data_IF_808041962622
#
_entry.id   IF_808041962622
#
_cell.length_a   1.000
_cell.length_b   1.000
_cell.length_c   1.000
_cell.angle_alpha   90.00
_cell.angle_beta   90.00
_cell.angle_gamma   90.00
#
_symmetry.space_group_name_H-M   'P 1'
#
loop_
_entity.id
_entity.type
_entity.pdbx_description
1 polymer ?
#
# COMPACT_ATOMS: atom_id res chain seq x y z
N UNK A 1 28.80 -2.87 1.46
CA UNK A 1 27.88 -3.12 2.55
C UNK A 1 26.46 -3.80 2.15
N UNK A 2 25.77 -4.07 1.26
CA UNK A 2 24.51 -4.48 0.98
C UNK A 2 23.14 -5.27 1.95
N UNK A 3 23.00 -3.95 2.29
CA UNK A 3 21.96 -4.18 3.47
C UNK A 3 20.59 -5.15 2.93
N UNK A 4 20.52 -6.66 2.93
CA UNK A 4 19.70 -7.41 2.67
C UNK A 4 18.59 -7.45 3.34
N UNK A 5 18.20 -6.14 4.14
CA UNK A 5 16.67 -5.23 4.34
C UNK A 5 15.74 -4.45 3.30
N UNK A 6 16.03 -4.81 2.33
CA UNK A 6 15.43 -3.83 1.35
C UNK A 6 14.53 -4.81 0.64
N UNK A 7 13.12 -4.89 0.64
CA UNK A 7 11.86 -5.17 0.46
C UNK A 7 12.30 -4.40 -0.96
N UNK A 8 12.03 -5.61 -2.18
CA UNK A 8 11.84 -5.33 -3.22
C UNK A 8 11.48 -4.22 -4.27
N UNK A 9 12.00 -2.90 -4.46
CA UNK A 9 10.85 -2.09 -4.68
C UNK A 9 9.86 -1.81 -5.48
N UNK A 10 9.34 -2.99 -6.05
CA UNK A 10 8.57 -3.57 -6.65
C UNK A 10 6.97 -3.61 -5.77
N UNK A 11 7.76 -4.94 -4.93
CA UNK A 11 6.77 -5.19 -3.88
C UNK A 11 6.20 -4.08 -2.84
N UNK A 12 6.75 -3.28 -2.65
CA UNK A 12 6.65 -1.92 -1.59
C UNK A 12 5.81 -0.92 -2.53
N UNK A 13 5.90 -0.47 -3.55
CA UNK A 13 5.08 -0.14 -4.66
C UNK A 13 3.97 -0.87 -5.19
N UNK A 14 3.80 -2.29 -5.46
CA UNK A 14 2.49 -3.05 -5.42
C UNK A 14 1.99 -3.13 -4.31
N UNK A 15 2.82 -2.97 -2.91
CA UNK A 15 1.37 -2.79 -1.47
C UNK A 15 0.99 -1.35 -1.68
N UNK A 16 1.43 0.06 -2.25
CA UNK A 16 1.04 0.79 -2.15
C UNK A 16 -0.04 0.96 -2.96
N UNK A 17 0.35 0.67 -4.27
CA UNK A 17 -0.76 0.86 -5.37
C UNK A 17 -2.13 -0.15 -5.05
N UNK A 18 -1.80 -1.52 -4.47
CA UNK A 18 -3.38 -2.02 -4.16
C UNK A 18 -3.96 -1.44 -2.84
N UNK A 19 -3.47 -1.07 -2.00
CA UNK A 19 -4.05 0.32 -1.01
C UNK A 19 -4.82 0.89 -0.94
N UNK A 20 -4.11 2.12 -1.93
CA UNK A 20 -4.63 2.96 -2.76
C UNK A 20 -5.56 2.90 -3.76
N UNK A 21 -5.50 1.65 -4.50
CA UNK A 21 -7.15 1.02 -5.21
C UNK A 21 -7.87 0.80 -4.16
N UNK A 22 -7.84 0.53 -3.19
CA UNK A 22 -8.75 0.08 -2.38
C UNK A 22 -8.99 -1.28 -2.32
N UNK A 23 -8.07 -2.35 -3.11
CA UNK A 23 -8.17 -3.45 -2.84
C UNK A 23 -7.88 -4.10 -1.82
N UNK A 24 -8.16 -4.67 -1.13
CA UNK A 24 -8.21 -6.27 -0.13
C UNK A 24 -6.81 -7.21 -0.49
N UNK A 25 -5.55 -6.96 0.14
CA UNK A 25 -4.30 -8.23 -0.56
C UNK A 25 -4.47 -8.63 1.17
N UNK A 26 -4.18 -9.94 0.52
CA UNK A 26 -3.80 -11.05 1.63
C UNK A 26 -2.39 -11.48 1.56
N UNK A 27 -1.43 -12.34 2.30
CA UNK A 27 -0.83 -12.81 1.97
C UNK A 27 -0.69 -13.89 0.57
N UNK A 28 -1.73 -14.67 0.48
CA UNK A 28 -1.50 -15.35 -0.60
C UNK A 28 -1.60 -14.40 -2.39
N UNK A 29 -2.13 -13.19 -1.54
CA UNK A 29 -2.07 -12.80 -3.53
C UNK A 29 -0.40 -11.50 -3.53
N UNK A 30 0.35 -11.63 -2.36
CA UNK A 30 1.09 -11.35 -2.63
C UNK A 30 2.16 -12.20 -2.90
N UNK A 31 2.27 -13.63 -2.83
CA UNK A 31 2.98 -14.46 -2.73
C UNK A 31 2.89 -14.78 -4.57
N UNK A 32 1.41 -14.28 -5.09
CA UNK A 32 1.21 -14.62 -6.63
C UNK A 32 1.23 -13.46 -7.37
N UNK A 33 1.31 -12.10 -6.98
CA UNK A 33 1.30 -10.62 -7.82
C UNK A 33 2.52 -10.55 -7.40
N UNK A 34 3.27 -10.26 -6.48
CA UNK A 34 4.55 -9.72 -6.03
C UNK A 34 5.67 -10.72 -5.47
N UNK A 35 5.21 -12.17 -6.16
CA UNK A 35 6.13 -13.31 -5.46
C UNK A 35 7.16 -12.90 -4.41
N UNK A 36 6.51 -12.45 -3.42
CA UNK A 36 7.02 -11.95 -2.03
C UNK A 36 6.49 -12.72 -0.93
N UNK A 37 6.97 -12.82 0.03
CA UNK A 37 6.78 -13.37 1.69
C UNK A 37 7.27 -11.94 2.23
N UNK A 38 6.91 -11.38 2.17
CA UNK A 38 7.33 -9.62 3.31
C UNK A 38 6.23 -8.98 2.95
N UNK A 39 4.81 -9.12 3.19
CA UNK A 39 3.65 -8.35 3.40
C UNK A 39 3.26 -7.66 4.40
N UNK A 40 3.58 -8.52 5.18
CA UNK A 40 3.51 -8.32 6.71
C UNK A 40 4.42 -6.94 6.95
N UNK A 41 6.01 -7.43 6.69
CA UNK A 41 6.71 -6.62 7.00
C UNK A 41 6.66 -5.26 6.83
N UNK A 42 6.73 -4.77 5.74
CA UNK A 42 5.87 -3.93 4.87
C UNK A 42 4.67 -2.99 5.11
N UNK A 43 3.76 -3.72 5.35
CA UNK A 43 2.66 -2.78 5.67
C UNK A 43 2.85 -2.43 7.36
N UNK A 44 3.35 -3.37 8.48
CA UNK A 44 4.08 -3.24 9.43
C UNK A 44 4.92 -1.91 9.81
N UNK A 45 6.30 -1.58 8.22
CA UNK A 45 7.03 -0.53 8.63
C UNK A 45 6.13 0.47 7.94
N UNK A 46 4.45 0.74 7.01
CA UNK A 46 4.21 1.34 6.75
C UNK A 46 3.07 1.80 8.31
N UNK A 47 2.71 1.29 8.89
CA UNK A 47 2.06 1.67 10.05
C UNK A 47 3.11 2.15 11.00
N UNK A 48 3.85 1.88 11.47
CA UNK A 48 5.14 2.11 12.42
C UNK A 48 5.73 3.18 12.05
N UNK A 49 6.20 3.63 10.82
CA UNK A 49 7.05 4.54 10.60
C UNK A 49 6.67 5.39 9.15
N UNK A 50 5.37 5.40 9.06
CA UNK A 50 5.09 6.45 8.10
C UNK A 50 3.11 6.54 9.00
N UNK A 51 2.95 6.16 9.44
CA UNK A 51 1.22 6.08 9.79
C UNK A 51 0.16 5.77 9.32
N UNK A 52 0.85 4.88 8.59
CA UNK A 52 -0.62 4.59 7.71
C UNK A 52 -2.15 3.92 8.21
N UNK A 53 -3.16 4.10 8.14
CA UNK A 53 -4.25 3.58 8.53
C UNK A 53 -4.36 2.41 7.82
N UNK A 54 -3.94 1.39 7.77
CA UNK A 54 -4.13 -0.11 7.06
C UNK A 54 -4.95 -0.97 8.40
N UNK A 55 -5.78 -1.89 7.91
CA UNK A 55 -6.86 -2.14 8.78
C UNK A 55 -6.10 -4.03 8.37
N UNK A 56 -6.32 -4.77 9.34
CA UNK A 56 -5.74 -5.78 8.92
C UNK A 56 -7.01 -6.63 9.49
N UNK A 57 -7.87 -7.61 8.45
CA UNK A 57 -9.21 -8.37 8.42
C UNK A 57 -8.81 -9.30 8.38
N UNK A 58 -9.00 -10.66 9.51
CA UNK A 58 -8.53 -12.15 9.06
C UNK A 58 -10.23 -12.99 8.27
N UNK A 59 -10.37 -13.23 7.11
CA UNK A 59 -11.04 -13.61 6.66
C UNK A 59 -11.45 -14.87 6.18
N UNK A 60 -12.34 -15.85 6.36
CA UNK A 60 -12.76 -17.44 6.40
C UNK A 60 -12.46 -18.28 7.45
N UNK A 61 -12.40 -19.39 6.76
CA UNK A 61 -12.00 -20.70 7.90
C UNK A 61 -10.39 -20.46 7.86
N UNK A 62 -10.08 -20.43 7.33
CA UNK A 62 -8.27 -20.48 7.11
C UNK A 62 -7.41 -19.26 7.91
N UNK A 63 -8.65 -18.17 8.43
CA UNK A 63 -7.88 -16.78 9.05
C UNK A 63 -6.95 -16.21 8.33
N UNK A 64 -7.01 -15.76 7.03
CA UNK A 64 -6.06 -15.28 5.96
C UNK A 64 -6.01 -14.04 6.57
N UNK A 65 -5.18 -13.56 6.85
CA UNK A 65 -5.25 -12.25 7.01
C UNK A 65 -4.80 -11.37 5.99
N UNK A 66 -6.23 -10.23 5.61
CA UNK A 66 -6.20 -9.47 4.73
C UNK A 66 -5.83 -8.33 5.02
N UNK A 67 -4.94 -7.02 4.37
CA UNK A 67 -4.81 -5.98 4.71
C UNK A 67 -5.62 -5.10 3.70
N UNK A 68 -6.28 -3.93 4.38
CA UNK A 68 -7.36 -2.87 3.75
C UNK A 68 -6.63 -1.96 3.90
N UNK A 69 -6.86 -0.41 3.41
CA UNK A 69 -6.60 0.67 3.71
C UNK A 69 -8.09 1.61 4.16
N UNK A 70 -8.00 2.07 5.38
CA UNK A 70 -9.45 2.66 5.84
C UNK A 70 -9.66 3.30 4.73
N UNK A 71 -11.30 3.01 4.43
CA UNK A 71 -11.75 3.76 3.21
C UNK A 71 -12.15 5.40 3.88
N UNK A 72 -12.14 6.31 2.98
CA UNK A 72 -12.35 7.45 3.47
C UNK A 72 -11.17 8.13 4.08
N UNK A 73 -9.74 7.75 4.14
CA UNK A 73 -8.76 8.53 4.39
C UNK A 73 -7.68 9.35 3.20
N UNK A 74 -7.53 10.34 3.39
CA UNK A 74 -7.07 11.16 2.43
C UNK A 74 -5.77 10.57 1.95
N UNK A 75 -5.56 10.48 1.11
CA UNK A 75 -4.28 9.91 0.89
C UNK A 75 -3.33 10.00 0.33
N UNK A 76 -3.13 11.91 0.12
CA UNK A 76 -2.31 13.08 -0.67
C UNK A 76 -1.55 13.53 0.52
N UNK A 77 -2.42 12.95 2.04
CA UNK A 77 -1.82 13.91 3.02
C UNK A 77 -0.79 12.45 4.23
N UNK A 78 -0.79 11.13 3.59
CA UNK A 78 -0.01 9.64 3.24
C UNK A 78 1.65 10.34 3.29
N UNK A 79 2.24 9.82 4.37
CA UNK A 79 3.33 9.87 3.67
C UNK A 79 4.01 8.76 3.40
N UNK A 80 4.61 8.63 1.98
CA UNK A 80 4.98 7.67 1.13
C UNK A 80 6.36 7.67 1.25
N UNK A 81 7.06 5.98 1.38
CA UNK A 81 8.14 5.61 1.51
C UNK A 81 8.64 6.30 -0.01
N UNK A 82 10.20 6.78 0.52
CA UNK A 82 11.06 6.71 -0.86
C UNK A 82 11.03 6.06 -1.76
N UNK A 83 10.53 4.74 -1.78
CA UNK A 83 10.36 3.95 -3.06
C UNK A 83 9.23 4.13 -3.55
N UNK A 84 7.96 4.43 -2.92
CA UNK A 84 6.92 4.48 -3.20
C UNK A 84 6.67 6.17 -3.63
N UNK A 85 7.47 7.61 -3.15
CA UNK A 85 7.47 8.65 -3.80
C UNK A 85 6.52 8.63 -4.79
N UNK A 86 7.10 8.37 -6.18
CA UNK A 86 6.39 8.46 -7.62
C UNK A 86 5.27 7.91 -7.14
N UNK A 87 4.48 7.03 -6.84
CA UNK A 87 3.13 7.10 -6.76
C UNK A 87 2.23 8.14 -5.94
N UNK A 88 2.65 8.97 -5.05
CA UNK A 88 2.42 9.36 -4.01
C UNK A 88 2.63 10.99 -5.41
N UNK A 89 3.41 11.24 -5.74
CA UNK A 89 3.52 12.34 -6.66
C UNK A 89 2.71 12.25 -7.94
N UNK A 90 2.33 11.13 -8.62
CA UNK A 90 0.88 10.64 -9.73
C UNK A 90 -0.35 10.77 -9.27
N UNK A 91 -0.19 10.38 -7.77
CA UNK A 91 -1.71 10.57 -6.71
C UNK A 91 -2.49 11.84 -6.23
N UNK A 92 -1.03 12.75 -6.42
CA UNK A 92 -1.25 14.04 -6.29
C UNK A 92 -1.59 14.77 -7.37
N UNK A 93 -0.64 14.48 -8.28
CA UNK A 93 -1.23 15.24 -10.22
C UNK A 93 -2.82 14.21 -10.20
N UNK A 94 -2.96 13.49 -9.77
CA UNK A 94 -4.17 13.03 -10.27
C UNK A 94 -5.19 13.83 -9.53
N UNK A 95 -5.36 13.86 -8.15
CA UNK A 95 -6.03 14.67 -7.60
C UNK A 95 -6.43 16.37 -7.89
N UNK A 96 -4.90 16.78 -8.44
CA UNK A 96 -5.24 18.23 -8.83
C UNK A 96 -5.94 18.18 -10.49
N UNK A 97 -5.94 17.11 -11.24
CA UNK A 97 -7.13 16.94 -12.24
C UNK A 97 -8.11 17.04 -12.35
N UNK A 98 -9.16 16.51 -11.00
CA UNK A 98 -10.53 16.61 -10.41
C UNK A 98 -11.24 18.18 -10.56
N UNK A 99 -10.54 19.04 -10.50
CA UNK A 99 -11.30 20.55 -10.46
C UNK A 99 -10.95 21.03 -12.04
N UNK A 100 -11.93 19.95 -12.86
CA UNK A 100 -12.17 20.89 -13.47
C UNK A 100 -13.38 20.05 -15.01
N UNK A 101 -14.92 20.47 -14.18
CA UNK A 101 -15.34 18.83 -15.32
C UNK A 101 -17.00 19.80 -14.81
N UNK A 102 -17.60 20.79 -14.40
CA UNK A 102 -18.77 21.11 -14.27
C UNK A 102 -19.43 22.55 -15.34
N UNK A 103 -19.87 22.54 -16.22
CA UNK A 103 -20.42 23.43 -16.75
C UNK A 103 -21.73 22.75 -17.25
#
# INVERSE_FOLDING_TARGET
MHDLTYSDPSQVSWACEALLSGRTIGHSEEIVEAQGWRLAAIVWRLKRKYGWPILTEYVGPENRACYKLQPGIDRAKLTFPPSAKDLGDMLALACTAQEGGQQ
#
